data_IF_892923160320
#
_entry.id   IF_892923160320
#
_cell.length_a   1.000
_cell.length_b   1.000
_cell.length_c   1.000
_cell.angle_alpha   90.00
_cell.angle_beta   90.00
_cell.angle_gamma   90.00
#
_symmetry.space_group_name_H-M   'P 1'
#
loop_
_entity.id
_entity.type
_entity.pdbx_description
1 polymer ?
#
# COMPACT_ATOMS: atom_id res chain seq x y z
N UNK A 1 0.68 -1.18 -1.42
CA UNK A 1 0.49 -0.18 -0.81
C UNK A 1 0.15 0.30 -2.76
N UNK A 2 -1.12 0.96 -3.03
CA UNK A 2 -1.60 2.00 -4.31
C UNK A 2 -1.55 3.20 -3.96
N UNK A 3 -0.93 3.99 -4.29
CA UNK A 3 -0.19 5.16 -4.03
C UNK A 3 -1.08 6.30 -5.50
N UNK A 4 -1.45 7.33 -4.95
CA UNK A 4 -1.75 8.66 -6.15
C UNK A 4 -0.87 8.82 -6.38
N UNK A 5 -0.24 9.50 -7.50
CA UNK A 5 0.80 10.38 -8.31
C UNK A 5 -0.05 11.79 -8.43
N UNK A 6 0.67 12.84 -8.49
CA UNK A 6 0.21 13.95 -8.59
C UNK A 6 -0.16 14.60 -10.23
N UNK A 7 -0.33 13.57 -11.10
CA UNK A 7 -0.84 13.67 -12.37
C UNK A 7 -2.38 12.61 -12.05
N UNK A 8 -2.86 12.01 -11.23
CA UNK A 8 -4.07 11.76 -10.83
C UNK A 8 -4.01 10.21 -11.07
N UNK A 9 -2.39 9.62 -11.39
CA UNK A 9 -2.46 8.06 -12.12
C UNK A 9 -2.35 7.50 -10.76
N UNK A 10 -2.07 5.97 -10.52
CA UNK A 10 -1.78 5.44 -9.12
C UNK A 10 -0.48 4.50 -9.89
N UNK A 11 0.27 3.84 -8.37
CA UNK A 11 1.41 3.40 -8.71
C UNK A 11 1.31 2.08 -7.33
N UNK A 12 1.99 1.62 -7.71
CA UNK A 12 2.61 0.56 -6.46
C UNK A 12 3.75 0.40 -5.57
N UNK A 13 3.59 0.61 -4.33
CA UNK A 13 4.99 0.71 -3.28
C UNK A 13 5.21 -0.63 -2.48
N UNK A 14 6.08 -0.54 -2.34
CA UNK A 14 6.13 -1.86 -1.45
C UNK A 14 6.71 -0.79 0.04
N UNK A 15 5.67 -0.77 1.00
CA UNK A 15 5.87 0.27 2.46
C UNK A 15 5.84 -0.51 3.58
N UNK A 16 7.16 -0.36 4.26
CA UNK A 16 7.43 -0.84 5.72
C UNK A 16 7.28 0.35 6.45
N UNK A 17 6.28 0.46 7.26
CA UNK A 17 6.14 1.00 8.94
C UNK A 17 6.52 0.70 9.60
N UNK A 18 7.58 1.38 10.17
CA UNK A 18 8.11 0.96 11.82
C UNK A 18 7.80 2.15 12.95
N UNK A 19 7.63 1.73 13.85
CA UNK A 19 7.53 2.46 15.20
C UNK A 19 8.76 3.39 15.26
N UNK A 20 8.93 4.70 15.63
CA UNK A 20 9.64 5.59 16.54
C UNK A 20 9.91 5.82 17.94
N UNK A 21 10.55 5.12 18.14
CA UNK A 21 10.77 4.86 19.64
C UNK A 21 11.81 6.06 20.68
N UNK A 22 10.90 7.04 21.44
CA UNK A 22 11.52 8.02 22.41
C UNK A 22 11.22 7.36 23.63
N UNK A 23 12.45 7.31 24.62
CA UNK A 23 12.13 7.24 25.92
C UNK A 23 11.32 6.00 26.32
N UNK A 24 11.14 5.38 25.81
CA UNK A 24 10.35 3.93 25.89
C UNK A 24 9.14 3.63 25.57
N UNK A 25 8.40 5.40 24.47
CA UNK A 25 7.22 5.53 24.05
C UNK A 25 7.71 5.58 22.38
N UNK A 26 6.23 5.21 22.25
CA UNK A 26 6.22 5.55 20.81
C UNK A 26 5.57 6.97 20.19
N UNK A 27 6.65 7.74 19.58
CA UNK A 27 6.64 9.03 19.47
C UNK A 27 6.09 9.46 18.18
N UNK A 28 6.38 8.68 16.80
CA UNK A 28 6.15 8.26 15.71
C UNK A 28 6.04 7.37 15.03
N UNK A 29 5.98 7.25 14.12
CA UNK A 29 6.12 6.02 12.76
C UNK A 29 6.91 6.42 11.25
N UNK A 30 7.67 5.91 11.07
CA UNK A 30 8.90 6.38 9.83
C UNK A 30 8.37 5.30 8.68
N UNK A 31 8.06 5.65 7.79
CA UNK A 31 7.16 4.57 6.87
C UNK A 31 8.28 4.74 5.55
N UNK A 32 9.21 3.93 5.68
CA UNK A 32 10.07 3.51 4.06
C UNK A 32 9.04 2.61 2.88
N UNK A 33 9.43 3.56 2.02
CA UNK A 33 8.91 3.24 0.32
C UNK A 33 9.89 2.60 -0.65
N UNK A 34 10.02 1.64 -1.02
CA UNK A 34 10.85 1.00 -1.91
C UNK A 34 9.81 0.71 -3.52
N UNK A 35 10.28 0.87 -4.47
CA UNK A 35 9.69 0.69 -6.00
C UNK A 35 9.94 -1.17 -5.61
N UNK A 36 8.56 -1.59 -6.22
CA UNK A 36 8.07 -2.63 -6.15
C UNK A 36 9.00 -3.42 -7.56
N UNK A 37 9.12 -5.20 -7.23
CA UNK A 37 9.46 -5.65 -8.54
C UNK A 37 8.12 -5.70 -9.35
N UNK A 38 8.68 -6.35 -10.83
CA UNK A 38 7.15 -6.25 -11.87
C UNK A 38 5.98 -7.52 -11.43
N UNK A 39 6.34 -8.42 -10.58
CA UNK A 39 5.87 -9.63 -10.57
C UNK A 39 5.05 -8.94 -9.05
N UNK A 40 5.55 -8.58 -8.68
CA UNK A 40 4.93 -8.03 -6.78
C UNK A 40 3.77 -6.89 -7.47
N UNK A 41 4.12 -6.10 -8.40
CA UNK A 41 3.30 -5.65 -9.03
C UNK A 41 1.91 -6.32 -9.66
N UNK A 42 2.08 -6.86 -10.37
CA UNK A 42 0.93 -8.18 -11.06
C UNK A 42 0.18 -9.25 -10.09
N UNK A 43 0.97 -9.51 -9.16
CA UNK A 43 0.15 -9.68 -8.15
C UNK A 43 -0.57 -9.08 -6.87
N UNK A 44 0.15 -7.80 -6.84
CA UNK A 44 -0.54 -6.90 -6.25
C UNK A 44 -2.37 -6.27 -6.79
N UNK A 45 -1.92 -6.47 -8.68
CA UNK A 45 -3.01 -5.49 -8.97
C UNK A 45 -4.31 -6.76 -9.64
N UNK A 46 -4.07 -8.20 -9.46
CA UNK A 46 -4.88 -9.14 -9.29
C UNK A 46 -5.80 -9.12 -8.18
N UNK A 47 -5.11 -9.32 -7.07
CA UNK A 47 -5.48 -9.11 -5.64
C UNK A 47 -6.61 -8.00 -5.44
N UNK A 48 -6.45 -6.48 -6.13
CA UNK A 48 -6.70 -5.60 -5.98
C UNK A 48 -7.85 -5.53 -7.23
N UNK A 49 -8.47 -6.11 -7.55
CA UNK A 49 -9.41 -6.50 -8.62
C UNK A 49 -10.43 -7.20 -8.07
N UNK A 50 -9.80 -8.57 -7.69
CA UNK A 50 -10.63 -9.40 -6.91
C UNK A 50 -11.04 -8.83 -5.83
N UNK A 51 -10.25 -7.83 -5.04
CA UNK A 51 -11.23 -7.19 -3.41
C UNK A 51 -12.05 -6.40 -3.57
N UNK A 52 -11.64 -5.31 -5.00
CA UNK A 52 -12.96 -4.57 -5.49
C UNK A 52 -13.87 -4.93 -6.01
N UNK A 53 -13.73 -6.17 -6.65
CA UNK A 53 -15.39 -6.56 -7.03
C UNK A 53 -16.13 -7.45 -6.11
N UNK A 54 -15.49 -8.04 -5.05
CA UNK A 54 -15.77 -8.62 -4.26
C UNK A 54 -16.65 -7.23 -3.10
N UNK A 55 -16.09 -6.27 -3.12
CA UNK A 55 -16.56 -5.24 -2.30
C UNK A 55 -17.69 -4.66 -2.68
N UNK A 56 -17.78 -4.69 -4.88
CA UNK A 56 -18.94 -4.18 -4.93
C UNK A 56 -20.01 -4.96 -5.27
N UNK A 57 -19.85 -6.60 -4.66
CA UNK A 57 -20.58 -7.80 -4.63
C UNK A 57 -21.11 -7.75 -3.12
N UNK A 58 -20.78 -7.51 -2.07
CA UNK A 58 -21.06 -7.20 -0.46
C UNK A 58 -21.98 -5.68 -0.92
N UNK A 59 -21.77 -4.57 -1.03
CA UNK A 59 -22.72 -3.17 -1.16
C UNK A 59 -23.86 -3.39 -2.42
N UNK A 60 -24.19 -4.98 -2.36
CA UNK A 60 -25.25 -4.77 -4.02
C UNK A 60 -27.01 -5.29 -2.72
#
# INVERSE_FOLDING_TARGET
>A
MKDRRKNGDHYWVCANVTPVIEGGKTVGYLSVRTKPSRDEVKLAESTYAQMRESSLTVAR
#
